data_IF_664760431539
#
_entry.id   IF_664760431539
#
_cell.length_a   1.000
_cell.length_b   1.000
_cell.length_c   1.000
_cell.angle_alpha   90.00
_cell.angle_beta   90.00
_cell.angle_gamma   90.00
#
_symmetry.space_group_name_H-M   'P 1'
#
loop_
_entity.id
_entity.type
_entity.pdbx_description
1 polymer ?
#
# COMPACT_ATOMS: atom_id res chain seq x y z
N UNK A 1 34.50 -21.06 19.13
CA UNK A 1 34.03 -19.97 18.31
C UNK A 1 32.55 -20.28 17.62
N UNK A 2 31.75 -19.26 17.78
CA UNK A 2 30.49 -19.78 16.37
C UNK A 2 30.81 -18.33 15.68
N UNK A 3 30.26 -18.69 14.52
CA UNK A 3 30.25 -17.79 13.33
C UNK A 3 29.06 -17.28 13.74
N UNK A 4 28.67 -15.79 13.54
CA UNK A 4 27.47 -15.33 12.91
C UNK A 4 27.70 -14.29 12.15
N UNK A 5 26.87 -14.73 10.73
CA UNK A 5 26.67 -13.89 9.29
C UNK A 5 26.41 -12.43 10.11
N UNK A 6 26.42 -11.53 9.22
CA UNK A 6 26.34 -10.00 9.03
C UNK A 6 25.08 -10.20 7.94
N UNK A 7 25.27 -10.71 7.01
CA UNK A 7 24.57 -10.79 5.68
C UNK A 7 23.64 -11.68 5.45
N UNK A 8 22.83 -11.81 6.10
CA UNK A 8 21.61 -12.97 5.87
C UNK A 8 20.19 -12.81 5.58
N UNK A 9 19.60 -13.32 4.12
CA UNK A 9 18.47 -12.75 3.63
C UNK A 9 17.04 -12.94 4.80
N UNK A 10 17.20 -14.10 6.13
CA UNK A 10 15.86 -13.91 7.05
C UNK A 10 16.19 -12.67 7.94
N UNK A 11 17.26 -11.80 7.89
CA UNK A 11 17.06 -10.37 8.44
C UNK A 11 16.11 -9.13 7.15
N UNK A 12 15.60 -9.80 5.78
CA UNK A 12 14.87 -9.19 5.15
C UNK A 12 13.68 -8.74 5.00
N UNK A 13 13.02 -9.30 6.62
CA UNK A 13 11.75 -9.00 7.25
C UNK A 13 11.05 -7.66 6.82
N UNK A 14 11.70 -6.41 6.83
CA UNK A 14 11.15 -4.96 7.10
C UNK A 14 10.99 -4.80 5.45
N UNK A 15 11.75 -5.48 4.38
CA UNK A 15 11.09 -4.91 2.96
C UNK A 15 9.55 -5.60 2.80
N UNK A 16 9.40 -7.04 2.96
CA UNK A 16 7.99 -6.92 2.74
C UNK A 16 7.08 -6.30 3.73
N UNK A 17 7.30 -6.20 5.07
CA UNK A 17 6.33 -5.87 5.89
C UNK A 17 6.22 -3.99 5.58
N UNK A 18 7.36 -3.26 5.22
CA UNK A 18 7.18 -2.00 4.74
C UNK A 18 6.40 -2.12 3.47
N UNK A 19 6.46 -2.69 2.02
CA UNK A 19 5.89 -2.87 0.72
C UNK A 19 4.09 -3.05 1.47
N UNK A 20 3.94 -4.38 2.43
CA UNK A 20 2.63 -4.72 2.51
C UNK A 20 1.89 -3.84 3.38
N UNK A 21 2.24 -3.62 3.85
CA UNK A 21 2.09 -2.82 5.58
C UNK A 21 1.90 -1.25 5.48
N UNK A 22 3.25 -0.55 5.52
CA UNK A 22 3.26 0.75 5.76
C UNK A 22 2.65 1.20 4.16
N UNK A 23 3.43 0.90 3.03
CA UNK A 23 2.70 1.35 1.84
C UNK A 23 1.01 0.73 1.14
N UNK A 24 1.15 -0.70 1.84
CA UNK A 24 -0.20 -1.37 1.90
C UNK A 24 -0.43 -2.15 0.95
N UNK A 25 0.52 -2.21 -0.43
CA UNK A 25 0.38 -2.74 -1.61
C UNK A 25 0.33 -4.56 -1.47
N UNK A 26 -0.72 -5.18 -1.29
CA UNK A 26 -0.93 -6.56 -1.46
C UNK A 26 -2.07 -7.27 -2.32
N UNK A 27 -1.37 -8.92 -2.68
CA UNK A 27 -2.41 -9.59 -3.57
C UNK A 27 -3.45 -9.87 -2.78
N UNK A 28 -4.73 -9.86 -3.45
CA UNK A 28 -5.63 -10.74 -3.04
C UNK A 28 -5.95 -11.58 -3.57
N UNK A 29 -5.58 -11.87 -4.88
CA UNK A 29 -4.98 -13.39 -5.01
C UNK A 29 -4.00 -13.68 -5.97
N UNK A 30 -3.19 -14.65 -6.10
CA UNK A 30 -2.24 -14.93 -6.84
C UNK A 30 -1.43 -13.98 -8.13
N UNK A 31 -0.72 -13.64 -8.46
CA UNK A 31 -0.16 -12.80 -8.72
C UNK A 31 -0.63 -11.36 -9.41
N UNK A 32 -1.42 -10.95 -8.27
CA UNK A 32 -2.19 -9.56 -8.10
C UNK A 32 -2.32 -9.12 -9.69
N UNK A 33 -3.92 -10.00 -9.66
CA UNK A 33 -5.14 -9.77 -10.71
C UNK A 33 -5.78 -9.11 -10.18
N UNK A 34 -6.65 -9.38 -8.73
CA UNK A 34 -7.07 -8.90 -7.72
C UNK A 34 -5.81 -8.32 -6.48
N UNK A 35 -5.95 -7.09 -6.49
CA UNK A 35 -5.09 -6.44 -5.36
C UNK A 35 -5.64 -5.37 -4.09
N UNK A 36 -5.15 -4.71 -3.22
CA UNK A 36 -5.37 -4.16 -2.46
C UNK A 36 -4.72 -2.89 -1.72
N UNK A 37 -4.76 -1.95 -1.56
CA UNK A 37 -3.87 -0.69 -0.88
C UNK A 37 -4.65 -0.61 0.45
N UNK A 38 -4.11 -0.80 1.14
CA UNK A 38 -4.07 -0.65 2.67
C UNK A 38 -3.33 -0.24 3.67
N UNK A 39 -2.86 0.96 3.93
CA UNK A 39 -1.61 1.59 4.43
C UNK A 39 -2.11 1.93 5.29
N UNK A 40 -0.99 1.65 6.58
CA UNK A 40 -0.96 2.05 8.05
C UNK A 40 -0.41 3.03 8.38
N UNK A 41 -1.80 4.07 8.16
CA UNK A 41 -1.20 5.43 8.40
C UNK A 41 -0.97 6.56 9.58
N UNK A 42 -1.73 5.42 10.77
CA UNK A 42 -1.11 5.38 12.31
C UNK A 42 -0.81 4.74 12.75
N UNK A 43 -0.32 5.05 13.74
CA UNK A 43 0.53 4.11 15.27
C UNK A 43 2.07 4.05 14.78
N UNK A 44 2.61 4.37 13.83
CA UNK A 44 3.96 4.44 13.90
C UNK A 44 4.75 5.68 13.01
N UNK A 45 4.05 6.91 13.52
CA UNK A 45 4.74 8.21 13.47
C UNK A 45 5.19 8.28 11.94
N UNK A 46 4.67 7.37 10.96
CA UNK A 46 5.07 8.01 9.25
C UNK A 46 3.96 8.51 8.70
N UNK A 47 4.11 9.83 8.13
CA UNK A 47 3.51 10.96 7.83
C UNK A 47 3.98 10.45 6.07
N UNK A 48 4.20 10.51 5.39
CA UNK A 48 4.16 9.48 4.27
C UNK A 48 4.91 8.30 3.75
N UNK A 49 4.38 7.37 2.58
CA UNK A 49 5.23 6.54 2.23
C UNK A 49 4.63 6.08 0.67
N UNK A 50 5.39 5.66 -0.30
CA UNK A 50 5.48 5.23 -1.55
C UNK A 50 6.25 3.85 -1.74
N UNK A 51 5.85 2.91 -2.53
CA UNK A 51 6.13 1.67 -3.18
C UNK A 51 5.55 1.64 -4.55
N UNK A 52 6.25 0.41 -5.09
CA UNK A 52 6.35 -0.11 -6.13
C UNK A 52 6.61 -1.45 -6.49
N UNK A 53 5.60 -2.26 -6.92
CA UNK A 53 5.29 -3.70 -6.38
C UNK A 53 5.46 -4.29 -8.19
N UNK A 54 6.48 -4.77 -8.96
CA UNK A 54 6.53 -5.31 -10.67
C UNK A 54 5.52 -6.65 -10.41
N UNK A 55 4.57 -6.44 -10.86
CA UNK A 55 3.64 -7.56 -11.31
C UNK A 55 3.49 -8.22 -12.68
N UNK A 56 2.94 -9.45 -12.88
CA UNK A 56 2.68 -9.88 -13.93
C UNK A 56 1.99 -9.46 -14.91
N UNK A 57 0.95 -8.16 -14.50
CA UNK A 57 0.65 -7.70 -15.26
C UNK A 57 1.00 -6.07 -15.97
N UNK A 58 2.41 -5.83 -14.88
CA UNK A 58 2.97 -4.19 -15.15
C UNK A 58 3.24 -3.96 -13.62
N UNK A 59 3.64 -3.00 -13.71
CA UNK A 59 3.97 -2.24 -12.37
C UNK A 59 2.59 -1.80 -11.74
N UNK A 60 2.20 -2.16 -10.03
CA UNK A 60 1.58 -1.42 -9.15
C UNK A 60 2.14 -0.53 -8.58
N UNK A 61 1.63 0.43 -8.00
CA UNK A 61 2.47 1.60 -7.23
C UNK A 61 0.88 2.30 -6.30
N UNK A 62 1.64 2.78 -4.96
CA UNK A 62 0.94 3.08 -4.24
C UNK A 62 2.30 3.93 -3.70
N UNK A 63 1.25 5.81 -3.54
CA UNK A 63 2.08 6.76 -2.83
C UNK A 63 0.96 7.30 -1.93
N UNK A 64 1.10 7.66 -0.36
CA UNK A 64 0.71 8.15 0.62
C UNK A 64 1.05 9.53 1.48
N UNK A 65 0.35 10.44 1.57
CA UNK A 65 1.26 11.68 2.71
C UNK A 65 -0.25 11.71 3.10
N UNK A 66 0.21 11.92 4.39
CA UNK A 66 -0.82 12.22 5.15
C UNK A 66 -0.34 13.78 6.18
N UNK A 67 -0.77 15.02 6.07
CA UNK A 67 -0.86 15.57 6.71
C UNK A 67 -1.96 16.92 7.64
N UNK A 68 -2.00 16.56 9.04
CA UNK A 68 -2.79 16.76 9.94
C UNK A 68 -4.06 15.41 10.01
N UNK A 69 -5.10 15.91 9.02
CA UNK A 69 -6.12 14.65 8.73
C UNK A 69 -6.38 14.37 7.66
N UNK A 70 -5.67 14.94 6.68
CA UNK A 70 -5.81 14.66 5.44
C UNK A 70 -4.73 13.85 4.47
N UNK A 71 -5.51 12.63 4.21
CA UNK A 71 -4.35 11.34 3.38
C UNK A 71 -4.62 12.02 1.89
N UNK A 72 -3.66 12.47 1.44
CA UNK A 72 -3.36 12.03 -0.04
C UNK A 72 -2.60 10.98 -0.33
N UNK A 73 -3.66 10.10 -1.64
CA UNK A 73 -3.34 9.14 -1.90
C UNK A 73 -3.06 8.89 -3.64
N UNK A 74 -1.92 8.43 -4.15
CA UNK A 74 -1.92 8.47 -5.59
C UNK A 74 -1.70 6.50 -5.45
N UNK A 75 -2.78 6.13 -6.75
CA UNK A 75 -2.41 5.13 -7.13
C UNK A 75 -1.94 4.84 -8.48
N UNK A 76 -1.04 4.40 -9.27
CA UNK A 76 -0.96 3.54 -10.47
C UNK A 76 -1.06 1.94 -10.70
N UNK A 77 -2.36 1.29 -11.07
CA UNK A 77 -2.34 0.14 -11.33
C UNK A 77 -2.12 -0.28 -12.73
N UNK A 78 -2.27 -1.37 -13.04
CA UNK A 78 -1.68 -2.08 -14.13
C UNK A 78 -2.64 -2.33 -15.40
N UNK A 79 -3.41 -2.15 -16.75
CA UNK A 79 -4.20 -2.43 -17.26
C UNK A 79 -4.72 -3.71 -17.12
N UNK A 80 -6.16 -4.56 -16.86
CA UNK A 80 -6.65 -5.72 -16.66
C UNK A 80 -6.62 -6.22 -14.95
N UNK A 81 -6.00 -5.36 -14.41
CA UNK A 81 -6.66 -5.88 -12.77
C UNK A 81 -7.04 -4.58 -12.40
N UNK A 82 -7.83 -5.15 -11.34
CA UNK A 82 -8.61 -4.34 -10.26
C UNK A 82 -8.37 -4.55 -8.58
N UNK A 83 -8.67 -3.69 -8.11
CA UNK A 83 -8.32 -3.25 -6.19
C UNK A 83 -9.46 -2.51 -5.63
N UNK A 84 -8.86 -2.64 -4.55
CA UNK A 84 -9.49 -1.83 -3.83
C UNK A 84 -8.51 -0.74 -2.83
N UNK A 85 -8.78 0.74 -2.59
CA UNK A 85 -8.16 0.90 -1.75
C UNK A 85 -9.35 0.79 -0.18
N UNK A 86 -8.25 0.69 0.80
CA UNK A 86 -9.00 0.04 2.44
C UNK A 86 -8.30 1.19 2.96
N UNK A 87 -9.04 2.12 4.33
CA UNK A 87 -7.77 2.92 5.25
C UNK A 87 -8.77 2.54 6.32
N UNK A 88 -8.26 2.77 7.20
CA UNK A 88 -9.26 2.60 8.78
C UNK A 88 -9.96 4.54 8.80
N UNK A 89 -10.86 4.83 9.25
CA UNK A 89 -11.64 6.14 9.09
C UNK A 89 -12.29 6.58 10.40
N UNK A 90 -11.94 6.52 11.19
CA UNK A 90 -12.46 6.47 13.40
C UNK A 90 -13.14 7.80 13.13
N UNK A 91 -13.14 8.77 12.01
CA UNK A 91 -14.15 9.96 12.29
C UNK A 91 -15.49 9.64 11.54
N UNK A 92 -15.36 8.41 10.77
CA UNK A 92 -16.83 7.87 10.28
C UNK A 92 -17.14 6.51 11.47
N UNK A 93 -19.08 6.60 10.92
CA UNK A 93 -19.56 5.30 11.31
C UNK A 93 -19.40 4.40 11.24
N UNK A 94 -18.94 4.05 9.95
CA UNK A 94 -18.16 2.72 9.38
C UNK A 94 -16.91 2.55 9.79
N UNK A 95 -16.44 3.43 10.44
CA UNK A 95 -14.33 3.62 10.83
C UNK A 95 -13.60 2.80 9.94
N UNK A 96 -13.87 2.85 8.70
CA UNK A 96 -13.32 2.70 6.97
C UNK A 96 -14.01 3.49 6.29
N UNK A 97 -13.03 3.59 4.94
CA UNK A 97 -12.68 4.12 4.39
C UNK A 97 -12.79 3.33 3.00
N UNK A 98 -13.57 3.01 1.81
CA UNK A 98 -13.28 2.42 1.01
C UNK A 98 -13.54 2.68 -0.69
N UNK A 99 -12.66 2.49 -1.00
CA UNK A 99 -12.94 2.86 -2.77
C UNK A 99 -12.63 2.14 -3.73
N UNK A 100 -13.00 1.26 -4.87
CA UNK A 100 -12.90 0.01 -5.90
C UNK A 100 -12.21 0.90 -7.11
N UNK A 101 -11.22 -0.06 -7.57
CA UNK A 101 -10.11 1.10 -8.95
C UNK A 101 -10.23 -0.35 -10.36
N UNK A 102 -10.18 0.38 -11.10
CA UNK A 102 -9.71 -0.79 -12.29
C UNK A 102 -8.48 -0.04 -12.33
N UNK A 103 -7.08 -0.57 -13.23
CA UNK A 103 -6.23 -0.76 -14.07
C UNK A 103 -6.49 -0.09 -15.08
N UNK A 104 -6.19 0.97 -15.10
CA UNK A 104 -5.92 1.78 -16.04
C UNK A 104 -4.45 2.64 -16.58
N UNK A 105 -3.63 1.82 -16.29
CA UNK A 105 -2.20 2.18 -16.35
C UNK A 105 -1.73 3.58 -15.97
N UNK A 106 -2.81 4.58 -15.74
CA UNK A 106 -2.30 5.80 -15.43
C UNK A 106 -1.93 5.99 -13.98
N UNK A 107 -1.98 6.97 -13.42
CA UNK A 107 -1.55 7.68 -11.84
C UNK A 107 -3.57 7.78 -11.60
N UNK A 108 -3.73 7.58 -10.41
CA UNK A 108 -5.00 8.07 -10.01
C UNK A 108 -4.71 8.96 -8.48
N UNK A 109 -5.24 10.16 -8.39
CA UNK A 109 -4.62 10.62 -7.30
C UNK A 109 -6.39 11.15 -6.83
N UNK A 110 -6.47 10.83 -4.94
CA UNK A 110 -7.46 11.66 -4.03
C UNK A 110 -7.52 11.93 -2.76
N UNK A 111 -8.65 12.67 -2.04
CA UNK A 111 -8.12 12.81 -0.72
C UNK A 111 -8.98 12.12 0.16
N UNK A 112 -8.44 11.54 1.38
CA UNK A 112 -9.29 11.51 2.54
C UNK A 112 -8.88 11.71 3.57
N UNK A 113 -10.58 12.15 4.03
CA UNK A 113 -10.30 12.90 5.64
C UNK A 113 -10.44 11.59 6.60
N UNK A 114 -9.28 11.79 7.29
CA UNK A 114 -9.21 10.54 8.06
C UNK A 114 -9.96 11.00 9.47
#
# INVERSE_FOLDING_TARGET
>A
DLFTSLSHPWGGAPTYAFTNYVAGIRPVEFGFRRWIVNPLVSGLNVTSANATVNTPYGDLSAAWELVDSQLSVTITAPVGTDGTFEVAQPSSSTGTYENHFEGTGTATSFVVQL
#
